data_IF_412322214754
#
_entry.id   IF_412322214754
#
_cell.length_a   1.000
_cell.length_b   1.000
_cell.length_c   1.000
_cell.angle_alpha   90.00
_cell.angle_beta   90.00
_cell.angle_gamma   90.00
#
_symmetry.space_group_name_H-M   'P 1'
#
loop_
_entity.id
_entity.type
_entity.pdbx_description
1 polymer ?
#
# COMPACT_ATOMS: atom_id res chain seq x y z
N UNK A 1 -6.93 -5.75 7.38
CA UNK A 1 -5.65 -6.03 7.44
C UNK A 1 -4.71 -4.95 7.97
N UNK A 2 -4.67 -3.35 7.29
CA UNK A 2 -3.99 -2.64 8.31
C UNK A 2 -4.26 -2.03 9.14
N UNK A 3 -5.30 -1.89 9.85
CA UNK A 3 -6.30 -1.70 10.75
C UNK A 3 -5.65 -2.90 11.60
N UNK A 4 -6.00 -3.95 11.62
CA UNK A 4 -5.56 -4.97 12.31
C UNK A 4 -4.45 -5.12 12.61
N UNK A 5 -3.32 -4.80 12.03
CA UNK A 5 -1.94 -4.74 12.02
C UNK A 5 -1.08 -3.73 12.80
N UNK A 6 -2.25 -2.45 12.84
CA UNK A 6 -1.92 -1.50 13.67
C UNK A 6 -2.18 -1.62 14.96
N UNK A 7 -3.55 -2.58 15.46
CA UNK A 7 -4.13 -2.78 16.95
C UNK A 7 -2.74 -3.74 17.16
N UNK A 8 -2.72 -4.95 16.66
CA UNK A 8 -1.62 -5.96 16.84
C UNK A 8 0.33 -5.50 17.24
N UNK A 9 0.41 -4.65 16.34
CA UNK A 9 1.71 -3.55 16.60
C UNK A 9 1.87 -3.20 18.26
N UNK A 10 0.74 -2.08 18.37
CA UNK A 10 0.16 -1.20 18.88
C UNK A 10 -0.13 -2.27 20.79
N UNK A 11 -0.57 -3.13 20.51
CA UNK A 11 -0.59 -4.36 21.35
C UNK A 11 0.64 -5.02 22.01
N UNK A 12 1.59 -5.57 21.18
CA UNK A 12 2.34 -5.88 21.73
C UNK A 12 3.94 -5.20 21.40
N UNK A 13 3.74 -3.80 21.51
CA UNK A 13 4.62 -2.33 21.48
C UNK A 13 5.43 -1.99 20.79
N UNK A 14 5.65 -2.83 19.60
CA UNK A 14 6.39 -2.98 18.33
C UNK A 14 6.22 -1.66 18.00
N UNK A 15 7.79 -1.10 17.23
CA UNK A 15 7.69 0.59 17.19
C UNK A 15 8.08 0.40 15.21
N UNK A 16 8.52 -0.88 15.05
CA UNK A 16 9.03 -1.60 13.54
C UNK A 16 9.41 -2.35 12.90
N UNK A 17 8.72 -2.62 12.10
CA UNK A 17 8.03 -3.59 11.20
C UNK A 17 8.61 -4.08 10.00
N UNK A 18 8.25 -5.18 9.46
CA UNK A 18 8.63 -5.35 7.89
C UNK A 18 7.53 -5.41 7.74
N UNK A 19 7.12 -5.34 6.19
CA UNK A 19 5.74 -5.29 5.51
C UNK A 19 6.74 -5.75 4.42
N UNK A 20 6.05 -7.53 4.17
CA UNK A 20 6.50 -8.50 3.56
C UNK A 20 5.03 -8.43 2.48
N UNK A 21 5.17 -8.43 1.45
CA UNK A 21 3.99 -8.87 0.33
C UNK A 21 4.46 -8.70 -0.92
N UNK A 22 3.92 -9.44 -2.01
CA UNK A 22 3.71 -9.20 -3.05
C UNK A 22 4.47 -7.60 -3.77
N UNK A 23 5.13 -7.87 -4.52
CA UNK A 23 5.92 -6.63 -5.18
C UNK A 23 4.27 -5.44 -5.61
N UNK A 24 3.68 -5.79 -6.30
CA UNK A 24 2.47 -5.51 -7.15
C UNK A 24 1.20 -4.62 -5.37
N UNK A 25 1.29 -5.18 -4.49
CA UNK A 25 0.52 -4.90 -3.84
C UNK A 25 1.74 -3.58 -2.60
N UNK A 26 2.62 -3.88 -2.66
CA UNK A 26 3.39 -3.05 -1.82
C UNK A 26 2.82 -1.91 -1.80
N UNK A 27 2.73 -0.89 -2.84
CA UNK A 27 2.24 0.72 -2.69
C UNK A 27 1.29 0.70 -1.88
N UNK A 28 -0.09 0.04 -2.36
CA UNK A 28 -1.24 0.05 -1.43
C UNK A 28 -1.23 -0.21 0.05
N UNK A 29 -0.52 -1.37 0.33
CA UNK A 29 -0.03 -1.94 1.68
C UNK A 29 0.65 -0.67 2.34
N UNK A 30 1.91 -0.10 2.12
CA UNK A 30 2.11 1.09 2.00
C UNK A 30 1.60 2.10 2.94
N UNK A 31 0.22 2.67 1.58
CA UNK A 31 -0.15 3.49 2.01
C UNK A 31 -1.55 3.57 3.01
N UNK A 32 -2.13 2.09 3.39
CA UNK A 32 -3.18 1.75 3.94
C UNK A 32 -2.28 1.36 5.74
N UNK A 33 -1.23 1.47 5.66
CA UNK A 33 -0.21 1.39 6.90
C UNK A 33 -0.16 2.20 7.53
N UNK A 34 0.49 3.19 6.58
CA UNK A 34 0.36 4.40 7.06
C UNK A 34 -0.32 5.39 7.29
N UNK A 35 -1.55 4.83 7.14
CA UNK A 35 -2.79 5.52 7.54
C UNK A 35 -3.38 5.14 8.52
N UNK A 36 -2.93 3.72 9.12
CA UNK A 36 -3.85 2.79 10.11
C UNK A 36 -2.52 2.98 11.30
N UNK A 37 -1.25 3.64 11.09
CA UNK A 37 -0.35 3.59 12.44
C UNK A 37 0.91 4.54 11.42
N UNK A 38 0.77 5.69 11.88
CA UNK A 38 1.58 6.64 11.73
C UNK A 38 2.77 6.65 12.34
N UNK A 39 3.15 5.81 13.66
CA UNK A 39 4.09 5.74 14.42
C UNK A 39 4.74 4.71 14.41
N UNK A 40 4.64 3.50 13.73
CA UNK A 40 5.29 2.29 13.37
C UNK A 40 6.27 2.83 12.19
N UNK A 41 7.20 2.53 12.22
CA UNK A 41 8.64 2.32 11.06
C UNK A 41 8.30 1.32 10.64
N UNK A 42 8.29 1.63 8.84
CA UNK A 42 7.83 0.34 8.36
C UNK A 42 8.95 0.02 7.34
N UNK A 43 9.28 -1.47 7.19
CA UNK A 43 10.60 -1.39 6.32
C UNK A 43 9.90 -2.33 5.45
N UNK A 44 9.83 -1.79 3.72
CA UNK A 44 9.56 -2.30 2.83
C UNK A 44 9.79 -3.73 2.36
N UNK A 45 9.44 -4.93 2.21
CA UNK A 45 10.17 -6.07 1.75
C UNK A 45 9.14 -7.12 0.58
N UNK A 46 9.70 -6.27 -0.64
CA UNK A 46 8.64 -6.74 -1.93
C UNK A 46 9.24 -8.20 -2.55
N UNK A 47 8.33 -9.44 -2.03
CA UNK A 47 9.00 -10.15 -3.39
C UNK A 47 8.31 -10.08 -4.49
N UNK A 48 9.24 -10.42 -5.60
CA UNK A 48 8.70 -10.10 -6.62
C UNK A 48 7.39 -11.65 -7.24
N UNK A 49 6.46 -10.65 -7.84
CA UNK A 49 5.50 -11.50 -8.60
C UNK A 49 6.14 -11.95 -9.49
N UNK A 50 6.00 -13.48 -10.41
CA UNK A 50 6.83 -13.78 -11.70
C UNK A 50 5.86 -12.70 -12.88
N UNK A 51 6.61 -11.89 -12.96
CA UNK A 51 6.70 -10.70 -14.11
C UNK A 51 7.39 -9.51 -13.37
N UNK A 52 7.85 -8.75 -14.66
CA UNK A 52 8.69 -7.54 -14.55
C UNK A 52 8.80 -6.33 -13.26
N UNK A 53 10.06 -7.25 -12.38
CA UNK A 53 10.08 -6.95 -11.47
C UNK A 53 10.92 -5.78 -11.15
N UNK A 54 10.20 -4.73 -9.96
CA UNK A 54 11.05 -3.22 -10.28
C UNK A 54 10.14 -2.38 -10.46
N UNK A 55 8.90 -2.45 -11.37
CA UNK A 55 8.18 -1.31 -11.95
C UNK A 55 7.78 -0.31 -10.82
N UNK A 56 7.94 -0.80 -9.32
CA UNK A 56 8.04 0.09 -8.44
C UNK A 56 8.95 0.90 -7.45
N UNK A 57 10.16 0.39 -8.19
CA UNK A 57 11.24 1.19 -7.67
C UNK A 57 11.49 2.08 -8.28
N UNK A 58 11.19 2.51 -9.51
CA UNK A 58 11.04 3.58 -10.24
C UNK A 58 9.72 4.77 -9.86
N UNK A 59 10.53 5.60 -8.95
CA UNK A 59 9.81 6.50 -8.28
C UNK A 59 8.22 7.45 -9.62
N UNK A 60 9.18 7.91 -10.43
CA UNK A 60 8.58 8.38 -11.34
C UNK A 60 7.42 7.34 -12.13
N UNK A 61 7.95 6.31 -12.49
CA UNK A 61 6.85 5.15 -13.17
C UNK A 61 5.56 5.24 -12.01
N UNK A 62 6.04 4.95 -10.65
CA UNK A 62 5.50 4.56 -9.78
C UNK A 62 4.43 5.69 -9.49
N UNK A 63 4.76 6.97 -9.22
CA UNK A 63 3.53 7.74 -9.37
C UNK A 63 2.78 8.26 -10.23
N UNK A 64 3.41 8.00 -11.32
CA UNK A 64 2.40 7.81 -12.48
C UNK A 64 1.57 7.46 -12.16
N UNK A 65 1.39 5.55 -12.01
CA UNK A 65 0.71 4.56 -11.65
C UNK A 65 -0.48 4.92 -10.68
N UNK A 66 0.41 5.13 -9.18
CA UNK A 66 -0.62 5.16 -8.47
C UNK A 66 -1.33 6.96 -8.67
N UNK A 67 -1.15 7.53 -9.25
CA UNK A 67 -1.95 9.13 -9.59
C UNK A 67 -3.06 8.68 -10.72
N UNK A 68 -2.73 8.02 -12.02
CA UNK A 68 -3.79 6.97 -12.75
C UNK A 68 -4.88 6.39 -12.28
N UNK A 69 -4.16 5.54 -11.32
CA UNK A 69 -5.43 4.68 -10.82
C UNK A 69 -5.83 5.44 -9.63
N UNK A 70 -5.97 6.21 -8.88
CA UNK A 70 -6.29 6.96 -8.13
C UNK A 70 -7.55 8.18 -9.18
N UNK A 71 -7.13 8.62 -9.75
CA UNK A 71 -7.95 9.25 -11.37
C UNK A 71 -9.31 8.22 -12.14
N UNK A 72 -8.63 6.70 -11.65
CA UNK A 72 -9.35 5.98 -11.94
C UNK A 72 -10.48 5.21 -11.02
N UNK A 73 -9.91 5.17 -9.72
CA UNK A 73 -10.88 5.35 -8.07
C UNK A 73 -12.06 6.31 -7.97
N UNK A 74 -11.62 7.57 -8.67
CA UNK A 74 -12.26 8.76 -8.25
C UNK A 74 -13.51 8.55 -9.14
N UNK A 75 -13.03 8.63 -10.50
CA UNK A 75 -13.81 8.14 -11.61
C UNK A 75 -15.15 6.87 -11.30
N UNK A 76 -14.72 5.94 -11.26
CA UNK A 76 -15.44 4.87 -10.20
C UNK A 76 -16.26 5.51 -9.58
N UNK A 77 -15.92 6.06 -8.29
CA UNK A 77 -16.55 6.28 -6.82
C UNK A 77 -17.85 7.75 -7.71
N UNK A 78 -17.17 8.68 -8.42
CA UNK A 78 -18.21 9.87 -9.42
C UNK A 78 -19.01 8.88 -9.67
N UNK A 79 -19.03 7.61 -10.61
CA UNK A 79 -19.92 7.59 -11.41
C UNK A 79 -20.81 6.46 -10.87
N UNK A 80 -22.31 6.65 -10.49
CA UNK A 80 -22.89 6.09 -9.56
C UNK A 80 -23.50 5.18 -10.03
N UNK A 81 -23.48 3.82 -9.71
CA UNK A 81 -23.93 2.83 -10.25
C UNK A 81 -25.62 3.12 -10.10
N UNK A 82 -26.40 3.22 -11.09
CA UNK A 82 -27.76 3.36 -11.02
C UNK A 82 -27.86 2.47 -11.45
N UNK A 83 -28.97 1.97 -10.39
CA UNK A 83 -30.35 1.35 -10.00
C UNK A 83 -30.97 1.48 -9.16
#
# INVERSE_FOLDING_TARGET
NATETAIWADALAYEHIILVTSDYHMPRAMIELSAAAEHLRITPYPVAAQGDGKWWSDPALFRRLVTEYGKLLLTYARRPRGR
#
